data_IF_454824140243
#
_entry.id   IF_454824140243
#
_cell.length_a   1.000
_cell.length_b   1.000
_cell.length_c   1.000
_cell.angle_alpha   90.00
_cell.angle_beta   90.00
_cell.angle_gamma   90.00
#
_symmetry.space_group_name_H-M   'P 1'
#
loop_
_entity.id
_entity.type
_entity.pdbx_description
1 polymer ?
#
# COMPACT_ATOMS: atom_id res chain seq x y z
N UNK A 1 -8.47 29.31 34.74
CA UNK A 1 -8.48 30.64 33.94
C UNK A 1 -6.99 30.68 33.10
N UNK A 2 -7.93 30.35 31.35
CA UNK A 2 -6.80 30.70 30.71
C UNK A 2 -5.42 30.08 30.09
N UNK A 3 -6.03 29.12 29.41
CA UNK A 3 -4.86 28.61 28.10
C UNK A 3 -3.54 29.74 28.19
N UNK A 4 -2.45 28.78 27.21
CA UNK A 4 -2.19 28.78 26.08
C UNK A 4 -0.97 27.63 26.08
N UNK A 5 -0.93 26.49 25.34
CA UNK A 5 -0.11 26.38 24.23
C UNK A 5 1.05 27.16 23.47
N UNK A 6 2.78 26.67 23.71
CA UNK A 6 3.34 26.17 22.36
C UNK A 6 5.05 26.22 22.63
N UNK A 7 5.47 25.12 22.56
CA UNK A 7 6.84 24.95 21.83
C UNK A 7 7.50 23.80 23.10
N UNK A 8 8.11 23.28 22.72
CA UNK A 8 9.60 22.37 21.94
C UNK A 8 9.16 21.22 21.84
N UNK A 9 9.41 20.11 21.07
CA UNK A 9 9.66 19.02 20.66
C UNK A 9 11.43 19.28 20.12
N UNK A 10 11.64 18.28 21.52
CA UNK A 10 12.95 18.43 21.81
C UNK A 10 13.86 17.53 20.73
N UNK A 11 15.22 18.02 20.13
CA UNK A 11 15.69 16.46 19.58
C UNK A 11 16.39 15.40 20.11
N UNK A 12 16.43 15.29 21.37
CA UNK A 12 16.28 14.27 22.29
C UNK A 12 15.11 13.22 22.03
N UNK A 13 13.70 13.41 21.94
CA UNK A 13 12.53 12.86 20.71
C UNK A 13 12.89 12.60 19.83
N UNK A 14 13.88 12.52 18.64
CA UNK A 14 14.07 12.09 17.77
C UNK A 14 15.24 10.94 18.35
N UNK A 15 16.07 10.92 19.14
CA UNK A 15 17.13 9.88 19.14
C UNK A 15 16.54 8.38 19.65
N UNK A 16 15.32 8.70 20.90
CA UNK A 16 14.41 7.96 21.67
C UNK A 16 13.55 7.02 20.10
N UNK A 17 13.38 7.63 19.11
CA UNK A 17 13.03 7.39 18.18
C UNK A 17 13.11 6.17 17.71
N UNK A 18 14.74 7.27 17.27
CA UNK A 18 15.51 6.03 16.28
C UNK A 18 16.41 4.79 17.04
N UNK A 19 16.66 4.51 18.12
CA UNK A 19 17.16 3.87 19.28
C UNK A 19 16.27 2.52 19.37
N UNK A 20 14.48 2.98 19.27
CA UNK A 20 13.51 1.19 19.21
C UNK A 20 13.92 0.62 17.66
N UNK A 21 13.95 1.25 16.85
CA UNK A 21 13.61 0.89 15.05
C UNK A 21 14.99 -0.23 14.70
N UNK A 22 16.18 0.38 16.12
CA UNK A 22 17.43 -0.76 15.90
C UNK A 22 17.60 -2.06 16.84
N UNK A 23 16.50 -2.28 17.57
CA UNK A 23 16.47 -3.44 18.67
C UNK A 23 15.42 -4.64 18.62
N UNK A 24 14.95 -4.75 17.56
CA UNK A 24 14.15 -5.41 17.30
C UNK A 24 14.79 -7.10 16.30
N UNK A 25 15.68 -8.19 16.94
CA UNK A 25 16.54 -8.58 16.35
C UNK A 25 15.64 -9.73 16.16
N UNK A 26 15.00 -10.10 15.02
CA UNK A 26 14.49 -11.52 14.49
C UNK A 26 15.40 -11.58 13.51
N UNK A 27 16.30 -12.70 13.60
CA UNK A 27 17.45 -13.45 12.92
C UNK A 27 15.78 -14.25 11.83
N UNK A 28 15.26 -13.59 10.76
CA UNK A 28 14.59 -14.15 9.84
C UNK A 28 14.98 -13.82 8.41
N UNK A 29 16.60 -14.25 8.23
CA UNK A 29 16.42 -14.60 6.75
C UNK A 29 15.19 -16.08 6.99
N UNK A 30 14.07 -15.71 6.85
CA UNK A 30 13.44 -16.82 6.31
C UNK A 30 14.06 -17.49 5.09
N UNK A 31 14.28 -18.48 5.24
CA UNK A 31 15.08 -19.40 3.90
C UNK A 31 13.97 -19.00 2.97
N UNK A 32 14.29 -18.53 1.67
CA UNK A 32 13.23 -19.00 0.60
C UNK A 32 13.50 -20.37 0.37
N UNK A 33 12.89 -20.92 1.22
CA UNK A 33 12.09 -22.52 1.18
C UNK A 33 11.51 -22.33 -0.41
N UNK A 34 11.94 -23.03 -1.28
CA UNK A 34 12.05 -22.91 -3.05
C UNK A 34 10.77 -22.90 -3.25
N UNK A 35 10.22 -21.67 -3.50
CA UNK A 35 8.83 -21.58 -3.76
C UNK A 35 8.86 -22.89 -5.15
N UNK A 36 8.23 -24.19 -4.97
CA UNK A 36 8.56 -24.79 -6.43
C UNK A 36 7.27 -24.11 -7.76
N UNK A 37 8.29 -23.96 -8.71
CA UNK A 37 7.97 -22.92 -9.33
C UNK A 37 6.87 -23.94 -10.79
N UNK A 38 6.98 -25.55 -10.21
CA UNK A 38 5.94 -26.45 -10.75
C UNK A 38 5.16 -26.73 -9.90
N UNK A 39 4.78 -25.69 -8.97
CA UNK A 39 3.85 -26.25 -7.71
C UNK A 39 2.56 -26.15 -8.25
N UNK A 40 1.55 -27.42 -8.70
CA UNK A 40 0.41 -27.29 -9.56
C UNK A 40 -0.69 -26.04 -9.36
N UNK A 41 -0.91 -25.53 -10.23
CA UNK A 41 -2.01 -24.09 -10.42
C UNK A 41 -3.82 -25.01 -9.22
N UNK A 42 -3.65 -24.46 -8.48
CA UNK A 42 -5.03 -24.70 -8.01
C UNK A 42 -6.21 -23.63 -8.56
N UNK A 43 -7.25 -24.26 -8.77
CA UNK A 43 -8.56 -23.31 -9.54
C UNK A 43 -9.25 -23.20 -8.11
N UNK A 44 -9.40 -22.34 -7.41
CA UNK A 44 -10.88 -22.33 -6.45
C UNK A 44 -12.07 -21.89 -6.58
N UNK A 45 -12.55 -21.68 -7.94
CA UNK A 45 -13.97 -21.58 -8.55
C UNK A 45 -13.18 -21.23 -10.19
N UNK A 46 -15.19 -22.36 -10.72
CA UNK A 46 -15.13 -22.17 -12.00
C UNK A 46 -14.38 -20.65 -12.97
N UNK A 47 -14.99 -19.94 -12.36
CA UNK A 47 -14.68 -18.55 -12.87
C UNK A 47 -13.41 -17.85 -12.82
N UNK A 48 -12.44 -18.29 -11.74
CA UNK A 48 -11.08 -17.87 -11.73
C UNK A 48 -9.94 -18.29 -12.08
N UNK A 49 -9.26 -17.52 -12.79
CA UNK A 49 -7.74 -18.34 -13.47
C UNK A 49 -7.26 -18.81 -12.19
N UNK A 50 -6.29 -19.85 -12.68
CA UNK A 50 -5.56 -21.21 -11.98
C UNK A 50 -4.32 -20.09 -11.61
N UNK A 51 -4.13 -19.99 -10.12
CA UNK A 51 -3.04 -19.58 -9.43
C UNK A 51 -2.14 -20.77 -8.38
N UNK A 52 -0.96 -20.06 -8.48
CA UNK A 52 -0.36 -21.05 -7.62
C UNK A 52 -0.42 -20.61 -6.37
N UNK A 53 -0.71 -21.21 -5.31
CA UNK A 53 -0.86 -21.14 -3.77
C UNK A 53 0.86 -20.61 -2.93
N UNK A 54 0.54 -19.54 -2.41
CA UNK A 54 1.28 -19.06 -1.25
C UNK A 54 1.11 -18.96 -0.17
N UNK A 55 0.83 -19.94 0.46
CA UNK A 55 0.70 -20.20 2.02
C UNK A 55 1.45 -19.30 3.10
N UNK A 56 2.27 -18.80 2.61
CA UNK A 56 3.31 -17.96 3.71
C UNK A 56 2.95 -16.63 3.56
N UNK A 57 2.84 -16.45 2.30
CA UNK A 57 2.06 -14.75 1.84
C UNK A 57 0.56 -14.67 2.48
N UNK A 58 -0.26 -15.66 2.57
CA UNK A 58 -1.21 -15.95 2.79
C UNK A 58 -1.59 -16.02 4.60
N UNK A 59 -0.51 -16.34 5.17
CA UNK A 59 0.05 -16.39 6.88
C UNK A 59 0.14 -14.59 7.12
N UNK A 60 1.18 -14.42 6.19
CA UNK A 60 1.96 -12.87 6.55
C UNK A 60 0.50 -11.80 6.77
N UNK A 61 -0.19 -12.01 5.32
CA UNK A 61 -1.43 -11.14 5.09
C UNK A 61 -2.49 -11.19 6.18
N UNK A 62 -2.41 -12.35 6.86
CA UNK A 62 -3.57 -12.51 7.47
C UNK A 62 -3.45 -11.88 9.39
N UNK A 63 -1.58 -12.24 9.72
CA UNK A 63 -1.09 -11.44 10.47
C UNK A 63 -1.38 -9.93 10.33
N UNK A 64 -1.12 -9.62 9.39
CA UNK A 64 -1.23 -8.22 8.97
C UNK A 64 -2.84 -7.34 9.36
N UNK A 65 -3.74 -7.84 8.84
CA UNK A 65 -4.98 -8.49 8.49
C UNK A 65 -5.75 -8.10 10.33
N UNK A 66 -4.70 -8.96 11.16
CA UNK A 66 -5.39 -9.06 13.15
C UNK A 66 -5.00 -8.33 13.08
N UNK A 67 -3.54 -7.14 12.78
CA UNK A 67 -3.06 -6.33 13.67
C UNK A 67 -3.55 -4.63 13.22
N UNK A 68 -3.70 -4.99 12.01
CA UNK A 68 -5.22 -3.86 11.26
C UNK A 68 -6.57 -3.77 12.44
N UNK A 69 -7.17 -5.29 12.53
CA UNK A 69 -8.43 -5.04 13.25
C UNK A 69 -8.31 -4.53 14.97
N UNK A 70 -7.41 -4.82 15.52
CA UNK A 70 -6.45 -4.69 16.74
C UNK A 70 -6.46 -2.85 17.04
N UNK A 71 -6.02 -2.50 16.05
CA UNK A 71 -5.61 -1.07 15.76
C UNK A 71 -6.87 -0.21 15.60
N UNK A 72 -8.02 -0.44 14.63
CA UNK A 72 -8.83 0.40 14.13
C UNK A 72 -10.25 -0.03 14.61
N UNK A 73 -10.15 -1.74 15.71
CA UNK A 73 -11.84 -1.69 15.99
C UNK A 73 -12.47 -2.45 14.89
N UNK A 74 -12.06 -2.68 13.26
CA UNK A 74 -12.62 -3.01 12.36
C UNK A 74 -11.74 -3.32 11.43
N UNK A 75 -12.18 -4.21 10.31
CA UNK A 75 -11.36 -4.88 9.52
C UNK A 75 -11.00 -3.30 8.41
N UNK A 76 -10.25 -3.43 7.34
CA UNK A 76 -10.00 -2.31 6.75
C UNK A 76 -11.26 -2.71 5.30
N UNK A 77 -11.58 -1.63 4.66
CA UNK A 77 -11.82 -1.63 3.75
C UNK A 77 -11.24 -1.05 2.53
N UNK A 78 -11.27 -1.99 1.42
CA UNK A 78 -10.39 -1.90 -0.43
C UNK A 78 -11.36 -1.39 -1.06
N UNK A 79 -11.23 -0.14 -1.79
CA UNK A 79 -12.00 0.38 -2.57
C UNK A 79 -10.87 0.03 -3.83
N UNK A 80 -11.04 -0.44 -5.01
CA UNK A 80 -10.56 -0.57 -6.12
C UNK A 80 -11.12 0.39 -7.12
N UNK A 81 -10.63 1.87 -8.01
CA UNK A 81 -11.16 2.14 -9.20
C UNK A 81 -10.18 1.52 -10.09
N UNK A 82 -10.81 1.26 -11.11
CA UNK A 82 -10.10 0.88 -12.39
C UNK A 82 -10.79 1.72 -13.16
N UNK A 83 -9.89 2.34 -14.08
CA UNK A 83 -10.58 3.47 -15.43
C UNK A 83 -9.69 3.05 -16.38
N UNK A 84 -10.55 2.83 -17.59
CA UNK A 84 -10.37 2.04 -18.85
C UNK A 84 -9.69 3.40 -19.67
N UNK A 85 -8.55 3.20 -20.36
CA UNK A 85 -8.19 4.14 -21.56
C UNK A 85 -7.69 5.30 -20.78
N UNK A 86 -7.06 5.35 -19.74
CA UNK A 86 -6.76 7.00 -18.80
C UNK A 86 -4.98 6.69 -19.11
N UNK A 87 -4.67 7.47 -19.71
CA UNK A 87 -2.85 7.73 -19.87
C UNK A 87 -2.58 8.41 -18.64
N UNK A 88 -1.69 8.06 -18.40
CA UNK A 88 -0.57 8.51 -17.26
C UNK A 88 -0.75 10.13 -17.16
N UNK A 89 -0.25 10.84 -18.09
CA UNK A 89 -0.45 12.32 -18.39
C UNK A 89 -2.21 13.04 -17.78
N UNK A 90 -3.15 11.86 -18.06
CA UNK A 90 -4.64 12.59 -17.75
C UNK A 90 -4.49 13.13 -16.57
N UNK A 91 -4.55 12.72 -15.55
CA UNK A 91 -4.85 13.14 -14.20
C UNK A 91 -3.72 14.45 -13.80
N UNK A 92 -4.55 15.34 -12.90
CA UNK A 92 -3.73 17.17 -12.49
C UNK A 92 -2.73 16.71 -11.71
N UNK A 93 -2.94 15.69 -10.86
CA UNK A 93 -1.43 14.81 -9.83
C UNK A 93 -0.39 14.60 -11.05
N UNK A 94 -0.20 14.42 -12.47
CA UNK A 94 0.55 13.99 -13.01
C UNK A 94 1.04 14.67 -13.55
N UNK A 95 0.04 16.08 -14.02
CA UNK A 95 0.91 17.59 -14.91
C UNK A 95 -0.28 17.55 -16.08
N UNK A 96 -1.21 16.58 -16.25
CA UNK A 96 -2.77 16.70 -17.11
C UNK A 96 -3.92 17.56 -16.32
N UNK A 97 -5.02 16.96 -16.28
CA UNK A 97 -6.01 17.53 -15.27
C UNK A 97 -6.60 19.02 -16.03
N UNK A 98 -6.13 19.68 -15.62
CA UNK A 98 -6.99 21.27 -15.94
C UNK A 98 -6.34 21.63 -17.32
N UNK A 99 -4.94 21.67 -17.23
CA UNK A 99 -3.86 21.56 -18.29
C UNK A 99 -4.53 20.66 -20.11
N UNK A 100 -5.26 19.82 -19.98
CA UNK A 100 -5.80 19.29 -21.11
C UNK A 100 -6.82 19.22 -20.92
N UNK A 101 -7.93 20.40 -20.42
CA UNK A 101 -9.36 20.81 -20.54
C UNK A 101 -10.51 19.60 -19.66
N UNK A 102 -9.55 18.72 -18.85
CA UNK A 102 -10.26 18.21 -18.07
C UNK A 102 -10.09 17.93 -16.20
N UNK A 103 -10.49 18.71 -15.33
CA UNK A 103 -9.81 19.17 -13.90
C UNK A 103 -10.81 17.93 -13.37
N UNK A 104 -9.01 17.23 -12.42
CA UNK A 104 -10.14 16.12 -11.56
C UNK A 104 -9.51 16.25 -10.19
N UNK A 105 -9.65 17.40 -9.72
CA UNK A 105 -9.76 17.56 -7.98
C UNK A 105 -10.22 16.80 -7.27
N UNK A 106 -10.73 15.53 -7.07
CA UNK A 106 -10.80 14.69 -6.46
C UNK A 106 -9.93 13.46 -6.28
N UNK A 107 -9.33 13.32 -7.95
CA UNK A 107 -8.00 12.21 -7.83
C UNK A 107 -7.25 13.08 -7.46
N UNK A 108 -7.04 14.70 -7.48
CA UNK A 108 -5.38 15.13 -7.26
C UNK A 108 -5.26 15.20 -5.32
N UNK A 109 -7.02 15.39 -4.66
CA UNK A 109 -6.65 15.41 -3.92
C UNK A 109 -6.69 13.67 -2.99
N UNK A 110 -7.20 13.02 -3.56
CA UNK A 110 -6.76 11.81 -3.10
C UNK A 110 -5.02 11.25 -3.09
N UNK A 111 -4.67 11.77 -4.24
CA UNK A 111 -2.94 11.78 -4.55
C UNK A 111 -2.25 12.45 -3.69
N UNK A 112 -2.90 13.94 -2.86
CA UNK A 112 -1.79 14.43 -2.24
C UNK A 112 -2.14 13.58 -0.78
N UNK A 113 -3.01 13.17 -0.17
CA UNK A 113 -3.17 12.82 0.92
C UNK A 113 -2.40 11.24 1.29
N UNK A 114 -2.50 10.42 0.15
CA UNK A 114 -2.00 9.24 -0.57
C UNK A 114 -0.72 9.10 -1.06
N UNK A 115 -0.46 7.79 -1.26
CA UNK A 115 0.95 7.80 -2.15
C UNK A 115 0.72 7.73 -3.99
N UNK A 116 1.33 8.62 -4.68
CA UNK A 116 1.61 8.79 -5.45
C UNK A 116 2.33 7.83 -6.47
N UNK A 117 2.28 6.88 -7.19
CA UNK A 117 3.38 5.99 -8.04
C UNK A 117 3.32 6.71 -9.37
N UNK A 118 5.34 7.03 -9.64
CA UNK A 118 5.33 7.82 -10.58
C UNK A 118 5.77 7.06 -11.82
N UNK A 119 6.44 6.04 -11.30
CA UNK A 119 6.59 5.14 -12.65
C UNK A 119 5.91 3.57 -12.30
N UNK A 120 4.51 3.80 -13.05
CA UNK A 120 3.43 2.18 -13.12
C UNK A 120 3.74 2.19 -15.03
N UNK A 121 4.27 1.10 -14.87
CA UNK A 121 3.54 0.42 -16.38
C UNK A 121 2.62 -0.33 -16.37
N UNK A 122 1.71 -0.71 -17.53
CA UNK A 122 0.92 -1.81 -17.63
C UNK A 122 1.71 -2.91 -18.49
N UNK A 123 0.84 -3.79 -17.97
CA UNK A 123 2.00 -5.45 -18.44
C UNK A 123 1.35 -5.45 -20.16
N UNK A 124 0.72 -4.85 -20.92
CA UNK A 124 0.26 -4.94 -22.07
C UNK A 124 -0.20 -3.40 -22.59
N UNK A 125 0.15 -2.73 -23.27
CA UNK A 125 -0.33 -1.28 -24.57
C UNK A 125 -0.63 -2.31 -25.39
N UNK A 126 -2.21 -2.36 -26.10
CA UNK A 126 -2.26 -2.51 -27.20
C UNK A 126 -2.83 -1.06 -27.90
#
# INVERSE_FOLDING_TARGET
MYLNVESFMNTQDFIFFLIVAVGCSSTAFADDAPTNVFAPTVQTKEYFEPFIPRPDQETEAADKLAALEKKFGRKPNVLILLVDDMGWGDPGCYGGGLLIGAPTPNIDRLASQGLKLLNTYPIAAT
#
